data_IF_280677652020
#
_entry.id   IF_280677652020
#
_cell.length_a   1.000
_cell.length_b   1.000
_cell.length_c   1.000
_cell.angle_alpha   90.00
_cell.angle_beta   90.00
_cell.angle_gamma   90.00
#
_symmetry.space_group_name_H-M   'P 1'
#
loop_
_entity.id
_entity.type
_entity.pdbx_description
1 polymer ?
#
# COMPACT_ATOMS: atom_id res chain seq x y z
N UNK A 1 4.83 43.06 -46.41
CA UNK A 1 3.54 42.21 -47.50
C UNK A 1 3.70 41.09 -46.43
N UNK A 2 2.32 40.39 -46.17
CA UNK A 2 1.66 39.40 -45.47
C UNK A 2 1.87 38.17 -46.31
N UNK A 3 2.53 36.81 -45.56
CA UNK A 3 1.95 35.73 -45.55
C UNK A 3 2.77 34.83 -44.47
N UNK A 4 1.73 34.61 -43.57
CA UNK A 4 0.80 33.39 -43.33
C UNK A 4 1.68 31.98 -43.46
N UNK A 5 2.19 31.40 -42.15
CA UNK A 5 2.62 30.05 -42.54
C UNK A 5 2.32 29.51 -41.10
N UNK A 6 0.72 29.11 -40.67
CA UNK A 6 0.68 28.32 -39.40
C UNK A 6 1.18 26.67 -39.67
N UNK A 7 2.11 26.23 -38.97
CA UNK A 7 1.94 25.02 -38.49
C UNK A 7 0.35 24.32 -38.43
N UNK A 8 0.15 23.95 -39.31
CA UNK A 8 -1.22 22.87 -39.19
C UNK A 8 -0.82 21.68 -37.93
N UNK A 9 -0.61 21.84 -36.61
CA UNK A 9 -0.22 20.76 -35.93
C UNK A 9 -1.44 19.93 -36.06
N UNK A 10 -1.46 18.58 -37.07
CA UNK A 10 -2.10 17.72 -36.86
C UNK A 10 -1.38 16.75 -35.59
N UNK A 11 -2.69 16.95 -34.83
CA UNK A 11 -2.47 15.68 -33.81
C UNK A 11 -3.30 14.39 -33.98
N UNK A 12 -1.68 13.97 -34.45
CA UNK A 12 -2.03 12.45 -34.64
C UNK A 12 -1.88 12.08 -33.20
N UNK A 13 -3.25 11.57 -32.78
CA UNK A 13 -3.21 10.57 -31.24
C UNK A 13 -1.81 9.45 -31.36
N UNK A 14 -0.74 9.27 -30.51
CA UNK A 14 -0.04 8.06 -31.15
C UNK A 14 -0.64 7.20 -30.86
N UNK A 15 -0.46 5.83 -31.65
CA UNK A 15 -0.85 4.12 -31.61
C UNK A 15 -1.16 3.92 -30.37
N UNK A 16 0.24 4.68 -29.36
CA UNK A 16 0.53 3.77 -28.67
C UNK A 16 -0.60 4.14 -27.38
N UNK A 17 -0.77 5.37 -27.36
CA UNK A 17 -1.53 6.16 -26.05
C UNK A 17 -3.21 4.44 -26.10
N UNK A 18 -3.70 4.52 -27.66
CA UNK A 18 -4.42 4.14 -27.64
C UNK A 18 -4.71 1.98 -27.69
N UNK A 19 -3.33 1.78 -27.93
CA UNK A 19 -2.73 0.39 -27.63
C UNK A 19 -2.69 0.40 -26.25
N UNK A 20 -2.17 0.92 -25.42
CA UNK A 20 -2.26 1.49 -23.47
C UNK A 20 -3.51 1.53 -22.84
N UNK A 21 -4.45 2.23 -23.59
CA UNK A 21 -5.59 2.38 -23.56
C UNK A 21 -6.44 0.67 -23.65
N UNK A 22 -6.39 0.35 -24.68
CA UNK A 22 -6.76 -1.27 -25.14
C UNK A 22 -6.67 -2.27 -23.81
N UNK A 23 -5.01 -2.19 -23.65
CA UNK A 23 -4.59 -3.41 -22.62
C UNK A 23 -4.96 -3.11 -21.45
N UNK A 24 -5.25 -1.81 -20.77
CA UNK A 24 -5.59 -1.32 -19.63
C UNK A 24 -7.24 -1.60 -19.61
N UNK A 25 -7.90 -1.30 -20.60
CA UNK A 25 -9.43 -1.79 -20.63
C UNK A 25 -9.81 -3.69 -20.70
N UNK A 26 -8.67 -4.01 -21.23
CA UNK A 26 -8.49 -5.50 -21.14
C UNK A 26 -8.12 -6.00 -19.83
N UNK A 27 -7.32 -5.82 -19.17
CA UNK A 27 -6.47 -5.96 -17.88
C UNK A 27 -7.95 -5.69 -17.30
N UNK A 28 -8.94 -4.80 -17.02
CA UNK A 28 -9.91 -4.19 -16.29
C UNK A 28 -10.60 -4.60 -16.58
N UNK A 29 -11.41 -5.03 -17.79
CA UNK A 29 -12.04 -6.39 -17.65
C UNK A 29 -12.24 -7.17 -17.13
N UNK A 30 -10.87 -8.47 -17.37
CA UNK A 30 -10.23 -9.45 -16.67
C UNK A 30 -10.40 -9.30 -15.11
N UNK A 31 -10.40 -8.06 -14.31
CA UNK A 31 -10.28 -7.86 -13.23
C UNK A 31 -11.39 -7.92 -13.04
N UNK A 32 -12.63 -6.94 -13.90
CA UNK A 32 -13.97 -6.81 -13.23
C UNK A 32 -14.89 -8.39 -13.42
N UNK A 33 -14.46 -8.92 -14.70
CA UNK A 33 -15.09 -10.16 -15.08
C UNK A 33 -14.85 -10.87 -13.65
N UNK A 34 -14.05 -10.73 -13.22
CA UNK A 34 -13.41 -11.46 -11.72
C UNK A 34 -14.09 -11.28 -10.31
N UNK A 35 -14.26 -9.78 -10.24
CA UNK A 35 -14.73 -9.29 -9.29
C UNK A 35 -16.07 -9.29 -9.05
N UNK A 36 -16.96 -8.95 -10.65
CA UNK A 36 -18.28 -8.99 -10.61
C UNK A 36 -18.72 -10.26 -11.57
N UNK A 37 -18.61 -11.60 -11.20
CA UNK A 37 -18.78 -12.68 -11.27
C UNK A 37 -20.13 -12.54 -10.83
N UNK A 38 -21.65 -12.60 -11.26
CA UNK A 38 -22.85 -13.37 -11.08
C UNK A 38 -22.47 -15.03 -10.68
N UNK A 39 -22.88 -15.36 -9.78
CA UNK A 39 -22.94 -16.78 -9.42
C UNK A 39 -23.86 -17.59 -10.55
N UNK A 40 -23.09 -17.72 -12.23
CA UNK A 40 -23.90 -18.34 -12.93
C UNK A 40 -23.61 -17.72 -14.62
N UNK A 41 -22.53 -18.21 -14.94
CA UNK A 41 -22.47 -18.29 -16.67
C UNK A 41 -21.43 -18.83 -16.67
N UNK A 42 -20.84 -19.95 -16.59
CA UNK A 42 -19.94 -20.73 -17.39
C UNK A 42 -20.48 -21.67 -18.28
N UNK A 43 -20.54 -21.12 -19.63
CA UNK A 43 -20.64 -22.44 -21.03
C UNK A 43 -19.36 -22.18 -21.03
N UNK A 44 -18.87 -23.93 -20.90
CA UNK A 44 -18.01 -24.72 -21.79
C UNK A 44 -17.08 -25.17 -20.25
N UNK A 45 -17.54 -26.31 -20.40
CA UNK A 45 -16.49 -27.31 -19.56
C UNK A 45 -16.71 -28.04 -18.13
N UNK A 46 -17.36 -28.63 -17.92
CA UNK A 46 -17.75 -29.48 -16.54
C UNK A 46 -16.40 -29.62 -16.56
N UNK A 47 -15.00 -29.45 -15.61
CA UNK A 47 -14.77 -29.85 -14.45
C UNK A 47 -15.29 -29.47 -13.15
N UNK A 48 -15.41 -29.96 -12.74
CA UNK A 48 -15.43 -30.16 -11.22
C UNK A 48 -14.64 -29.52 -10.25
N UNK A 49 -14.78 -27.84 -10.37
CA UNK A 49 -13.84 -27.35 -9.81
C UNK A 49 -14.07 -27.19 -8.13
N UNK A 50 -13.67 -27.75 -7.38
CA UNK A 50 -14.02 -27.84 -6.34
C UNK A 50 -14.05 -26.37 -5.80
N UNK A 51 -15.03 -26.19 -5.32
CA UNK A 51 -15.37 -24.68 -4.91
C UNK A 51 -14.13 -24.31 -3.48
N UNK A 52 -13.76 -24.98 -2.75
CA UNK A 52 -13.27 -25.11 -1.60
C UNK A 52 -11.78 -25.04 -2.03
N UNK A 53 -11.56 -25.37 -3.26
CA UNK A 53 -10.06 -25.46 -4.08
C UNK A 53 -10.10 -23.97 -4.70
N UNK A 54 -11.03 -23.56 -5.45
CA UNK A 54 -11.20 -22.75 -6.42
C UNK A 54 -10.99 -21.30 -4.76
N UNK A 55 -11.87 -21.69 -3.48
CA UNK A 55 -11.62 -20.41 -2.42
C UNK A 55 -10.23 -20.24 -1.58
N UNK A 56 -9.73 -21.82 -1.83
CA UNK A 56 -8.50 -21.50 -1.17
C UNK A 56 -7.42 -20.92 -2.00
N UNK A 57 -7.50 -21.57 -3.17
CA UNK A 57 -6.59 -20.68 -4.43
C UNK A 57 -6.71 -18.58 -4.58
N UNK A 58 -7.55 -18.56 -4.30
CA UNK A 58 -8.38 -16.79 -4.07
C UNK A 58 -7.71 -16.93 -2.90
N UNK A 59 -7.86 -17.33 -1.77
CA UNK A 59 -7.33 -16.48 -0.65
C UNK A 59 -5.98 -16.45 -0.23
N UNK A 60 -5.30 -17.99 -0.78
CA UNK A 60 -3.87 -17.73 -1.14
C UNK A 60 -3.21 -16.64 -1.73
N UNK A 61 -3.97 -16.52 -2.87
CA UNK A 61 -3.14 -15.14 -3.73
C UNK A 61 -3.31 -14.17 -3.22
N UNK A 62 -5.05 -13.26 -2.68
CA UNK A 62 -4.95 -12.13 -1.74
C UNK A 62 -3.66 -12.40 -0.71
N UNK A 63 -3.68 -13.30 -0.16
CA UNK A 63 -2.59 -13.39 1.36
C UNK A 63 -1.28 -13.05 0.76
N UNK A 64 -0.84 -13.68 -0.63
CA UNK A 64 0.33 -13.55 -0.97
C UNK A 64 0.47 -11.99 -1.41
N UNK A 65 -0.42 -11.54 -2.11
CA UNK A 65 -0.49 -10.09 -2.67
C UNK A 65 -0.93 -9.47 -1.28
N UNK A 66 -1.24 -9.38 -0.65
CA UNK A 66 -1.21 -8.80 0.48
C UNK A 66 -0.10 -8.67 1.68
N UNK A 67 0.38 -9.98 1.73
CA UNK A 67 2.37 -10.10 2.50
C UNK A 67 3.21 -9.22 1.31
N UNK A 68 3.09 -9.17 0.10
CA UNK A 68 3.68 -8.27 -0.54
C UNK A 68 4.14 -7.14 -0.61
N UNK A 69 2.94 -6.88 -0.40
CA UNK A 69 2.40 -5.29 -0.72
C UNK A 69 2.63 -4.82 0.73
N UNK A 70 1.75 -5.22 1.74
CA UNK A 70 2.02 -4.98 3.49
C UNK A 70 2.96 -4.75 4.05
N UNK A 71 3.67 -6.10 4.33
CA UNK A 71 4.69 -6.81 5.11
C UNK A 71 6.08 -5.45 4.85
N UNK A 72 6.22 -5.04 3.80
CA UNK A 72 7.65 -4.06 4.01
C UNK A 72 7.24 -2.85 4.44
N UNK A 73 6.16 -2.28 4.16
CA UNK A 73 5.41 -1.13 4.73
C UNK A 73 5.34 -1.29 6.08
N UNK A 74 5.00 -2.74 7.18
CA UNK A 74 5.18 -2.23 8.51
C UNK A 74 6.09 -2.16 8.87
N UNK A 75 7.40 -2.73 8.30
CA UNK A 75 8.95 -2.77 9.10
C UNK A 75 9.62 -1.63 8.66
N UNK A 76 9.13 -0.64 8.02
CA UNK A 76 9.55 0.38 7.51
C UNK A 76 9.58 1.30 8.70
N UNK A 77 10.81 2.20 8.81
CA UNK A 77 11.63 3.29 10.23
C UNK A 77 10.42 4.06 9.73
N UNK A 78 9.95 4.56 10.94
CA UNK A 78 8.51 6.05 10.79
C UNK A 78 9.15 6.96 10.83
N UNK A 79 10.34 7.03 11.31
CA UNK A 79 11.70 8.36 11.47
C UNK A 79 12.69 8.13 10.55
N UNK A 80 12.52 8.87 9.36
CA UNK A 80 14.32 8.95 8.86
C UNK A 80 15.00 8.91 9.46
N UNK A 81 15.16 10.32 10.36
CA UNK A 81 16.22 10.44 11.59
C UNK A 81 16.46 9.88 12.50
N UNK A 82 15.55 8.89 12.77
CA UNK A 82 15.82 7.77 14.10
C UNK A 82 17.12 7.48 14.50
N UNK A 83 17.57 8.07 15.62
CA UNK A 83 18.97 7.74 16.15
C UNK A 83 20.41 9.15 15.58
N UNK A 84 19.95 9.70 14.85
CA UNK A 84 20.42 10.86 14.17
C UNK A 84 20.68 12.25 15.84
N UNK A 85 21.21 12.91 15.56
CA UNK A 85 21.65 14.18 16.70
C UNK A 85 20.76 15.32 16.33
N UNK A 86 19.99 15.29 15.24
CA UNK A 86 19.32 16.15 14.27
C UNK A 86 17.69 15.87 14.40
N UNK A 87 17.55 14.62 15.04
CA UNK A 87 16.15 14.23 15.17
C UNK A 87 15.12 14.93 15.76
N UNK A 88 14.04 15.78 15.77
CA UNK A 88 13.42 16.19 16.24
C UNK A 88 12.60 15.51 17.25
N UNK A 89 12.53 14.63 17.29
CA UNK A 89 11.91 13.84 18.40
C UNK A 89 12.29 13.60 19.56
N UNK A 90 13.92 13.71 19.50
CA UNK A 90 14.73 13.43 20.62
C UNK A 90 14.74 14.57 21.71
N UNK A 91 13.88 15.90 21.18
CA UNK A 91 13.79 17.06 22.04
C UNK A 91 12.75 16.79 22.69
N UNK A 92 12.71 15.98 24.20
CA UNK A 92 12.10 15.58 25.12
C UNK A 92 12.12 16.77 26.12
N UNK A 93 11.16 16.60 26.48
CA UNK A 93 10.30 17.97 27.82
C UNK A 93 10.15 17.03 28.66
N UNK A 94 10.82 17.53 30.13
CA UNK A 94 10.57 16.84 31.15
C UNK A 94 9.88 17.48 32.09
N UNK A 95 8.91 17.07 33.03
CA UNK A 95 8.84 17.79 34.45
C UNK A 95 9.23 16.47 35.52
N UNK A 96 9.60 16.95 36.66
CA UNK A 96 9.50 16.07 38.31
C UNK A 96 8.95 17.26 39.05
N UNK A 97 7.94 16.48 39.79
CA UNK A 97 7.80 17.21 41.14
C UNK A 97 8.03 16.43 42.63
N UNK A 98 8.83 17.04 43.19
CA UNK A 98 9.62 16.07 44.56
C UNK A 98 10.29 14.72 43.95
N UNK A 99 9.92 13.59 44.66
CA UNK A 99 11.10 12.57 44.30
C UNK A 99 10.10 11.49 43.82
N UNK A 100 8.77 12.25 43.29
CA UNK A 100 8.16 10.81 42.36
C UNK A 100 8.98 10.76 40.69
N UNK A 101 8.67 9.81 39.81
CA UNK A 101 9.15 9.60 38.37
C UNK A 101 8.84 10.75 37.49
N UNK A 102 9.87 10.78 37.54
CA UNK A 102 10.19 12.08 35.95
C UNK A 102 8.56 11.34 35.09
N UNK A 103 7.55 12.98 34.82
CA UNK A 103 7.28 12.97 33.44
C UNK A 103 7.83 13.43 32.28
N UNK A 104 7.49 12.55 30.91
CA UNK A 104 8.45 13.34 29.72
C UNK A 104 7.88 13.20 28.90
N UNK A 105 8.27 14.01 28.13
CA UNK A 105 7.38 13.34 26.38
C UNK A 105 8.06 12.46 25.52
N UNK A 106 9.00 11.56 26.01
CA UNK A 106 9.81 10.53 25.76
C UNK A 106 8.70 9.57 25.76
N UNK A 107 8.01 9.30 26.81
CA UNK A 107 7.17 7.90 26.69
C UNK A 107 6.43 8.30 25.88
N UNK A 108 6.08 8.57 24.70
CA UNK A 108 5.66 8.66 23.53
C UNK A 108 6.02 9.07 22.17
N UNK A 109 7.22 9.65 22.38
CA UNK A 109 8.29 10.08 21.44
C UNK A 109 8.81 8.97 21.04
N UNK A 110 10.10 8.16 21.71
CA UNK A 110 10.90 7.19 22.31
C UNK A 110 10.53 6.22 21.20
N UNK A 111 9.53 5.23 21.38
CA UNK A 111 9.28 4.07 20.03
C UNK A 111 9.72 4.98 18.71
N UNK A 112 9.51 5.86 18.70
CA UNK A 112 9.53 6.73 16.92
C UNK A 112 11.07 7.00 16.71
N UNK A 113 11.29 8.26 17.88
CA UNK A 113 12.91 8.23 17.91
C UNK A 113 13.62 7.61 17.55
N UNK A 114 13.57 6.21 18.45
CA UNK A 114 14.52 5.13 18.10
C UNK A 114 14.32 3.93 16.91
N UNK A 115 13.97 4.74 16.18
CA UNK A 115 13.38 3.83 15.01
C UNK A 115 12.55 2.92 14.18
N UNK A 116 12.05 2.49 15.74
CA UNK A 116 10.62 1.84 15.60
C UNK A 116 9.95 2.06 13.89
N UNK A 117 9.23 0.67 13.98
CA UNK A 117 8.43 0.47 12.75
C UNK A 117 6.83 0.55 13.05
N UNK A 118 6.24 0.67 12.13
CA UNK A 118 4.24 0.60 12.41
C UNK A 118 4.16 -0.94 12.99
N UNK A 119 5.25 -1.52 13.24
CA UNK A 119 4.71 -2.56 13.95
C UNK A 119 5.45 -3.20 15.21
N UNK A 120 6.23 -1.88 15.60
CA UNK A 120 6.74 -2.30 16.75
C UNK A 120 6.30 -1.13 17.73
N UNK A 121 5.05 -0.44 17.56
CA UNK A 121 4.45 0.51 17.84
C UNK A 121 3.45 -0.13 18.97
N UNK A 122 3.24 0.65 20.37
CA UNK A 122 2.77 -0.21 21.58
C UNK A 122 1.06 -0.39 20.98
N UNK A 123 0.50 0.60 20.49
CA UNK A 123 -1.02 0.24 20.00
C UNK A 123 -1.22 -0.13 18.73
N UNK A 124 -0.66 0.72 17.50
CA UNK A 124 -0.65 -0.10 16.16
C UNK A 124 -0.33 -1.32 16.01
N UNK A 125 1.01 -1.61 16.37
CA UNK A 125 1.36 -2.72 16.35
C UNK A 125 0.85 -4.62 16.47
N UNK A 126 0.13 -4.38 17.35
CA UNK A 126 -1.19 -5.16 17.76
C UNK A 126 -2.08 -5.34 16.86
N UNK A 127 -2.52 -4.35 16.07
CA UNK A 127 -3.66 -4.31 14.96
C UNK A 127 -2.95 -4.16 13.84
N UNK A 128 -1.35 -4.32 13.91
CA UNK A 128 -0.93 -3.87 12.29
C UNK A 128 -0.61 -5.82 12.41
N UNK A 129 0.27 -6.11 13.20
CA UNK A 129 0.47 -7.92 13.04
C UNK A 129 -0.55 -8.77 12.89
N UNK A 130 -1.58 -8.12 12.69
CA UNK A 130 -2.83 -9.11 12.33
C UNK A 130 -3.04 -9.41 10.95
N UNK A 131 -2.44 -8.17 10.06
CA UNK A 131 -2.52 -8.25 8.85
C UNK A 131 -1.25 -9.21 7.98
N UNK A 132 -1.29 -10.08 6.94
CA UNK A 132 -0.01 -10.73 6.80
C UNK A 132 1.11 -9.79 6.45
N UNK A 133 2.27 -11.27 6.15
CA UNK A 133 3.32 -10.25 5.87
C UNK A 133 3.99 -9.54 7.12
#
# INVERSE_FOLDING_TARGET
MASHARPRHRRRVPRGLTRAGLALTVAGAALAAAGAAPAGAASGRESDLDVQAAGKALGGALQHSLAGGVGPVKSLKLDPLAGTTADPLTNKIGTQVADFKPLTTGIVTDPIAGGGALEDLPLTGAAVGLLPG
#
